data_IF_803474163750
#
_entry.id   IF_803474163750
#
_cell.length_a   1.000
_cell.length_b   1.000
_cell.length_c   1.000
_cell.angle_alpha   90.00
_cell.angle_beta   90.00
_cell.angle_gamma   90.00
#
_symmetry.space_group_name_H-M   'P 1'
#
loop_
_entity.id
_entity.type
_entity.pdbx_description
1 polymer ?
#
# COMPACT_ATOMS: atom_id res chain seq x y z
N UNK A 1 -17.69 -0.23 -15.24
CA UNK A 1 -16.38 0.44 -15.91
C UNK A 1 -15.59 -0.08 -15.74
N UNK A 2 -14.50 -0.46 -16.48
CA UNK A 2 -12.66 -1.25 -15.67
C UNK A 2 -12.01 0.53 -15.26
N UNK A 3 -11.67 -0.28 -14.02
CA UNK A 3 -10.59 0.79 -13.63
C UNK A 3 -9.65 1.27 -14.34
N UNK A 4 -9.01 2.72 -14.31
CA UNK A 4 -8.56 3.17 -15.52
C UNK A 4 -6.72 2.75 -14.58
N UNK A 5 -6.19 2.73 -15.46
CA UNK A 5 -4.66 2.38 -15.47
C UNK A 5 -3.71 3.09 -14.48
N UNK A 6 -3.30 3.24 -13.04
CA UNK A 6 -2.23 3.97 -12.67
C UNK A 6 -1.17 4.88 -13.23
N UNK A 7 -0.86 4.50 -14.32
CA UNK A 7 -0.30 5.54 -15.25
C UNK A 7 -0.81 6.20 -15.88
N UNK A 8 -2.04 6.18 -16.34
CA UNK A 8 -3.27 7.27 -17.14
C UNK A 8 -3.49 8.06 -16.03
N UNK A 9 -3.79 7.97 -14.44
CA UNK A 9 -4.00 8.53 -13.89
C UNK A 9 -2.66 9.12 -13.27
N UNK A 10 -1.91 8.90 -13.44
CA UNK A 10 -0.22 9.62 -13.29
C UNK A 10 -0.06 10.71 -13.92
N UNK A 11 -0.53 10.63 -15.45
CA UNK A 11 -0.25 11.30 -16.49
C UNK A 11 -1.17 12.79 -16.26
N UNK A 12 -1.98 12.23 -15.62
CA UNK A 12 -3.88 13.41 -15.46
C UNK A 12 -2.98 14.31 -14.50
N UNK A 13 -2.52 13.56 -13.68
CA UNK A 13 -2.17 13.96 -12.40
C UNK A 13 -0.93 15.11 -12.64
N UNK A 14 0.03 14.81 -13.12
CA UNK A 14 0.94 15.32 -13.72
C UNK A 14 0.69 16.89 -14.78
N UNK A 15 -0.87 16.88 -15.09
CA UNK A 15 -1.40 18.15 -16.01
C UNK A 15 -2.20 18.79 -14.91
N UNK A 16 -2.03 18.52 -13.65
CA UNK A 16 -3.26 19.34 -12.46
C UNK A 16 -4.69 18.85 -12.52
N UNK A 17 -4.81 17.22 -13.20
CA UNK A 17 -6.07 16.91 -12.82
C UNK A 17 -6.70 15.82 -11.90
N UNK A 18 -7.39 16.24 -11.55
CA UNK A 18 -8.07 15.53 -10.44
C UNK A 18 -8.14 13.79 -10.77
N UNK A 19 -8.26 13.22 -10.07
CA UNK A 19 -8.08 11.37 -10.32
C UNK A 19 -8.97 10.82 -8.73
N UNK A 20 -9.87 9.72 -9.01
CA UNK A 20 -10.43 9.52 -7.80
C UNK A 20 -10.65 8.17 -7.47
N UNK A 21 -9.23 8.00 -6.18
CA UNK A 21 -9.10 6.54 -6.27
C UNK A 21 -10.06 5.86 -4.85
N UNK A 22 -10.34 4.39 -5.03
CA UNK A 22 -11.35 3.79 -4.31
C UNK A 22 -10.24 2.63 -3.64
N UNK A 23 -10.50 2.87 -2.30
CA UNK A 23 -9.80 1.85 -0.98
C UNK A 23 -10.57 0.51 -1.34
N UNK A 24 -9.62 -0.66 -0.53
CA UNK A 24 -10.38 -1.88 -0.43
C UNK A 24 -11.55 -2.14 0.50
N UNK A 25 -12.73 -2.88 -0.10
CA UNK A 25 -13.89 -3.07 0.51
C UNK A 25 -13.73 -3.81 2.32
N UNK A 26 -12.82 -4.35 2.49
CA UNK A 26 -12.29 -4.69 4.10
C UNK A 26 -11.91 -3.45 4.78
N UNK A 27 -11.52 -1.77 4.22
CA UNK A 27 -11.47 -0.66 4.72
C UNK A 27 -12.35 0.00 5.11
N UNK A 28 -12.16 0.87 4.38
CA UNK A 28 -13.17 2.00 4.70
C UNK A 28 -14.61 1.88 3.30
N UNK A 29 -14.16 1.17 2.50
CA UNK A 29 -14.80 1.02 1.38
C UNK A 29 -15.47 2.48 0.68
N UNK A 30 -14.38 3.03 0.75
CA UNK A 30 -14.89 4.73 0.28
C UNK A 30 -14.13 5.25 -1.22
N UNK A 31 -14.03 6.02 -1.39
CA UNK A 31 -13.73 6.80 -2.84
C UNK A 31 -13.18 8.38 -2.40
N UNK A 32 -11.91 8.66 -2.59
CA UNK A 32 -11.51 10.02 -2.26
C UNK A 32 -11.35 10.43 -3.66
N UNK A 33 -12.03 11.97 -4.29
CA UNK A 33 -11.51 12.72 -5.17
C UNK A 33 -9.99 13.55 -4.67
N UNK A 34 -8.82 13.38 -5.22
CA UNK A 34 -7.78 13.49 -5.32
C UNK A 34 -7.09 14.50 -6.33
N UNK A 35 -6.47 16.23 -5.87
CA UNK A 35 -5.80 16.50 -6.70
C UNK A 35 -4.63 17.16 -6.07
N UNK A 36 -3.20 17.16 -7.12
CA UNK A 36 -1.88 17.81 -6.59
C UNK A 36 -2.40 18.88 -6.06
N UNK A 37 -1.89 18.98 -4.65
CA UNK A 37 -1.92 20.47 -4.15
C UNK A 37 -1.35 21.75 -4.74
N UNK A 38 -0.18 21.17 -5.67
CA UNK A 38 0.18 22.53 -6.09
C UNK A 38 -0.33 23.07 -7.32
N UNK A 39 -1.87 22.32 -7.60
CA UNK A 39 -2.11 22.65 -8.50
C UNK A 39 -3.49 23.19 -7.99
N UNK A 40 -3.99 23.48 -6.55
CA UNK A 40 -5.21 23.74 -5.65
C UNK A 40 -5.56 25.65 -6.57
N UNK A 41 -6.48 25.51 -6.49
CA UNK A 41 -7.41 26.90 -7.12
C UNK A 41 -8.27 27.04 -5.99
N UNK A 42 -9.00 28.22 -6.43
CA UNK A 42 -10.84 28.52 -5.67
C UNK A 42 -11.86 27.73 -6.59
N UNK A 43 -11.36 27.79 -7.60
CA UNK A 43 -12.09 26.69 -8.73
C UNK A 43 -12.89 25.16 -8.27
N UNK A 44 -11.01 24.59 -7.87
CA UNK A 44 -10.74 22.94 -7.63
C UNK A 44 -11.74 23.07 -6.53
N UNK A 45 -11.59 23.70 -5.38
CA UNK A 45 -11.72 23.56 -4.08
C UNK A 45 -13.55 23.97 -3.66
N UNK A 46 -13.92 24.48 -4.84
CA UNK A 46 -15.50 24.87 -5.08
C UNK A 46 -16.00 23.49 -5.71
N UNK A 47 -15.56 22.69 -6.90
CA UNK A 47 -16.02 21.77 -7.41
C UNK A 47 -15.99 20.53 -6.11
N UNK A 48 -15.03 20.66 -5.86
CA UNK A 48 -14.48 19.64 -4.24
C UNK A 48 -16.18 19.48 -3.27
N UNK A 49 -16.27 20.78 -2.84
CA UNK A 49 -16.75 21.23 -1.87
C UNK A 49 -18.36 20.67 -2.33
N UNK A 50 -18.97 21.14 -3.83
CA UNK A 50 -19.94 20.94 -4.11
C UNK A 50 -20.30 19.36 -4.51
N UNK A 51 -19.41 18.89 -4.99
CA UNK A 51 -19.34 17.63 -5.73
C UNK A 51 -19.38 16.32 -5.06
N UNK A 52 -18.37 16.57 -4.35
CA UNK A 52 -18.08 15.77 -3.52
C UNK A 52 -18.36 15.71 -2.19
N UNK A 53 -18.42 16.57 -1.48
CA UNK A 53 -19.29 17.01 -0.31
C UNK A 53 -18.61 16.42 0.92
N UNK A 54 -17.78 15.92 0.84
CA UNK A 54 -16.68 15.41 2.18
C UNK A 54 -16.01 16.19 2.90
N UNK A 55 -14.96 15.68 3.99
CA UNK A 55 -13.94 17.10 4.60
C UNK A 55 -12.95 17.17 3.29
N UNK A 56 -12.73 18.72 2.70
CA UNK A 56 -11.84 18.66 2.21
C UNK A 56 -10.13 18.68 3.24
N UNK A 57 -9.99 17.57 3.17
CA UNK A 57 -7.95 17.76 3.39
C UNK A 57 -7.21 17.60 3.02
N UNK A 58 -5.65 18.34 3.52
CA UNK A 58 -4.39 17.98 2.72
C UNK A 58 -3.64 17.23 3.41
N UNK A 59 -3.19 16.15 2.52
CA UNK A 59 -2.29 15.15 2.78
C UNK A 59 -0.83 15.79 2.83
N UNK A 60 -0.27 15.74 3.38
CA UNK A 60 1.29 15.67 3.42
C UNK A 60 2.25 14.41 4.04
N UNK A 61 3.21 14.55 3.48
CA UNK A 61 4.21 13.93 4.07
C UNK A 61 4.74 14.22 5.57
N UNK A 62 5.44 13.27 6.55
CA UNK A 62 5.27 13.77 7.86
C UNK A 62 6.62 14.78 7.62
N UNK A 63 7.58 14.54 6.76
CA UNK A 63 9.03 15.26 6.72
C UNK A 63 8.44 17.34 6.46
N UNK A 64 6.95 17.31 5.99
CA UNK A 64 6.46 18.63 5.47
C UNK A 64 5.95 18.95 6.80
N UNK A 65 5.36 18.18 7.37
CA UNK A 65 4.68 18.34 8.81
C UNK A 65 5.45 18.53 9.62
N UNK A 66 6.21 18.26 9.50
CA UNK A 66 7.65 18.40 10.92
C UNK A 66 7.86 20.16 10.27
N UNK A 67 8.41 20.32 9.35
CA UNK A 67 8.85 21.43 8.63
C UNK A 67 7.80 22.32 8.99
N UNK A 68 6.71 22.60 8.67
CA UNK A 68 5.26 23.54 9.48
C UNK A 68 5.07 23.61 10.88
N UNK A 69 5.59 23.03 11.67
CA UNK A 69 5.42 22.83 13.00
C UNK A 69 4.30 21.94 13.22
N UNK A 70 3.51 21.12 12.32
CA UNK A 70 1.84 20.30 12.83
C UNK A 70 2.14 19.43 13.35
N UNK A 71 1.61 19.29 14.97
CA UNK A 71 1.34 18.69 15.30
C UNK A 71 0.31 17.64 15.66
N UNK A 72 -0.12 16.54 16.18
CA UNK A 72 -1.37 15.64 15.75
C UNK A 72 -2.51 16.56 16.35
N UNK A 73 -3.64 16.11 15.85
CA UNK A 73 -4.59 16.84 16.40
C UNK A 73 -5.09 16.75 18.18
N UNK A 74 -4.68 15.05 18.50
CA UNK A 74 -4.97 14.43 19.51
C UNK A 74 -4.09 13.72 20.08
N UNK A 75 -3.35 13.73 21.22
CA UNK A 75 -2.30 13.04 21.83
C UNK A 75 -2.25 11.37 21.41
N UNK A 76 -3.83 11.31 21.56
CA UNK A 76 -3.95 9.41 21.52
C UNK A 76 -5.20 9.24 20.46
N UNK A 77 -4.98 8.72 19.64
CA UNK A 77 -5.57 8.79 18.00
C UNK A 77 -7.02 7.49 18.40
N UNK A 78 -7.85 7.55 18.70
CA UNK A 78 -8.95 6.57 19.25
C UNK A 78 -9.50 6.24 18.06
N UNK A 79 -9.45 7.15 16.36
CA UNK A 79 -9.82 6.54 15.30
C UNK A 79 -9.99 5.08 14.67
N UNK A 80 -10.66 4.44 14.35
CA UNK A 80 -10.54 2.86 13.90
C UNK A 80 -9.81 2.78 13.02
N UNK A 81 -9.93 3.60 11.75
CA UNK A 81 -8.33 3.49 10.67
C UNK A 81 -7.18 4.44 10.90
N UNK A 82 -7.23 5.25 11.99
CA UNK A 82 -6.20 6.12 12.65
C UNK A 82 -5.25 7.25 11.95
N UNK A 83 -6.35 7.49 11.41
CA UNK A 83 -6.46 8.52 10.25
C UNK A 83 -5.49 10.32 11.28
N UNK A 84 -4.28 10.28 10.48
CA UNK A 84 -3.50 11.29 11.38
C UNK A 84 -4.18 12.30 10.85
N UNK A 85 -5.08 12.84 11.90
CA UNK A 85 -5.18 14.38 11.73
C UNK A 85 -4.64 15.00 12.63
N UNK A 86 -3.67 16.65 12.10
CA UNK A 86 -3.21 17.27 12.70
C UNK A 86 -4.28 18.49 13.11
N UNK A 87 -3.47 19.21 13.86
CA UNK A 87 -4.11 20.31 13.94
C UNK A 87 -4.79 21.40 12.44
N UNK A 88 -5.90 21.81 12.71
CA UNK A 88 -6.38 22.23 11.54
C UNK A 88 -5.32 23.70 10.91
N UNK A 89 -5.70 24.21 9.69
CA UNK A 89 -4.74 25.58 9.67
C UNK A 89 -5.23 26.58 8.96
N UNK A 90 -5.08 27.57 9.28
CA UNK A 90 -5.19 29.06 7.93
C UNK A 90 -3.85 29.40 7.72
N UNK A 91 -3.67 30.05 6.12
CA UNK A 91 -2.73 30.81 6.17
C UNK A 91 -2.53 31.93 6.89
N UNK A 92 -1.33 32.47 7.49
CA UNK A 92 -1.29 33.34 8.33
C UNK A 92 -1.74 34.67 7.34
N UNK A 93 -1.72 35.16 6.07
CA UNK A 93 -1.81 36.02 5.12
C UNK A 93 -2.95 35.59 3.75
N UNK A 94 -3.24 36.61 3.73
CA UNK A 94 -4.04 37.02 2.49
C UNK A 94 -5.22 35.84 2.52
N UNK A 95 -5.76 35.56 3.79
CA UNK A 95 -7.41 35.26 3.57
C UNK A 95 -8.50 36.22 4.29
N UNK A 96 -9.49 35.66 4.51
CA UNK A 96 -10.62 36.93 5.27
C UNK A 96 -10.89 35.87 6.14
N UNK A 97 -12.22 35.14 6.33
CA UNK A 97 -12.61 34.21 7.20
C UNK A 97 -12.10 32.72 6.80
N UNK A 98 -11.59 32.62 6.18
CA UNK A 98 -10.56 31.18 6.14
C UNK A 98 -11.55 30.06 5.37
N UNK A 99 -12.83 30.27 5.53
CA UNK A 99 -13.42 29.21 5.04
C UNK A 99 -14.00 29.01 3.27
N UNK A 100 -13.92 30.27 2.75
CA UNK A 100 -13.94 30.56 1.07
C UNK A 100 -13.58 29.69 0.27
N UNK A 101 -13.71 29.22 -0.61
CA UNK A 101 -13.03 28.30 -1.67
C UNK A 101 -11.68 29.17 -1.86
N UNK A 102 -11.76 30.22 -1.89
CA UNK A 102 -10.66 31.00 -2.54
C UNK A 102 -9.78 31.24 -1.28
N UNK A 103 -10.34 31.20 0.19
CA UNK A 103 -9.04 31.41 1.16
C UNK A 103 -8.61 30.32 1.50
N UNK A 104 -9.56 28.53 1.06
CA UNK A 104 -9.09 27.48 1.13
C UNK A 104 -7.50 27.19 0.73
N UNK A 105 -7.97 27.93 -1.00
CA UNK A 105 -6.73 27.38 -1.82
C UNK A 105 -5.79 28.14 -1.64
N UNK A 106 -5.76 29.12 -0.93
CA UNK A 106 -4.08 30.21 -0.50
C UNK A 106 -4.20 29.72 0.52
N UNK A 107 -4.79 28.94 1.48
CA UNK A 107 -4.11 28.52 2.67
C UNK A 107 -3.15 26.96 1.98
N UNK A 108 -3.59 25.93 1.31
CA UNK A 108 -3.43 25.06 1.05
C UNK A 108 -2.05 25.50 0.05
N UNK A 109 -1.99 26.60 -0.44
CA UNK A 109 -0.79 26.58 -1.50
C UNK A 109 0.25 27.92 -0.69
N UNK A 110 -0.10 28.30 0.72
CA UNK A 110 0.94 28.79 1.46
C UNK A 110 1.79 27.29 2.32
N UNK A 111 0.38 26.55 2.64
CA UNK A 111 1.22 24.88 3.33
C UNK A 111 2.12 24.19 2.49
N UNK A 112 1.90 24.30 1.36
CA UNK A 112 3.15 23.51 0.19
C UNK A 112 3.97 24.31 -0.69
N UNK A 113 3.74 25.68 -0.10
CA UNK A 113 5.17 26.41 -0.64
C UNK A 113 6.67 25.18 -0.34
N UNK A 114 7.88 25.65 -1.25
CA UNK A 114 8.69 24.95 -0.97
C UNK A 114 9.57 25.47 0.17
N UNK A 115 9.08 26.52 0.35
CA UNK A 115 9.61 27.88 1.84
C UNK A 115 9.20 27.52 3.03
N UNK A 116 7.72 26.78 2.64
CA UNK A 116 7.22 26.99 3.94
C UNK A 116 7.19 26.83 5.04
N UNK A 117 7.06 27.94 6.33
CA UNK A 117 7.60 27.63 7.52
C UNK A 117 6.41 27.69 8.98
N UNK A 118 6.31 27.57 10.14
CA UNK A 118 5.36 27.44 10.72
C UNK A 118 5.06 29.20 10.89
N UNK A 119 5.48 29.99 10.35
CA UNK A 119 5.23 31.46 10.19
C UNK A 119 4.22 31.32 9.03
N UNK A 120 3.98 31.14 8.37
CA UNK A 120 3.21 30.62 6.93
C UNK A 120 1.88 30.48 7.06
N UNK A 121 1.90 29.60 8.37
CA UNK A 121 0.37 29.00 8.35
C UNK A 121 -0.07 29.96 9.93
N UNK A 122 -1.39 29.76 10.35
CA UNK A 122 -1.84 30.00 11.77
C UNK A 122 -2.92 28.45 12.30
N UNK A 123 -3.03 28.22 13.54
CA UNK A 123 -3.73 27.48 13.54
C UNK A 123 -4.91 27.82 15.04
N UNK A 124 -5.89 27.13 14.98
CA UNK A 124 -7.01 26.37 13.83
C UNK A 124 -7.15 27.50 12.78
N UNK A 125 -7.57 26.69 11.79
CA UNK A 125 -8.31 27.00 10.42
C UNK A 125 -9.28 26.61 9.59
N UNK A 126 -9.43 26.35 8.32
CA UNK A 126 -10.44 25.50 7.89
C UNK A 126 -9.99 24.47 6.66
N UNK A 127 -8.25 24.02 6.90
CA UNK A 127 -8.37 22.97 5.72
C UNK A 127 -7.16 22.68 7.16
N UNK A 128 -7.49 20.92 6.77
CA UNK A 128 -7.35 19.55 7.59
C UNK A 128 -5.88 18.98 6.89
N UNK A 129 -4.89 19.14 7.60
CA UNK A 129 -4.00 18.37 7.66
C UNK A 129 -3.92 16.87 8.08
N UNK A 130 -3.38 16.40 7.16
CA UNK A 130 -3.36 14.65 7.19
C UNK A 130 -1.97 14.29 7.08
N UNK A 131 -1.29 13.72 8.37
CA UNK A 131 0.18 12.95 8.40
C UNK A 131 0.56 11.63 7.00
N UNK A 132 0.53 11.70 6.43
CA UNK A 132 0.84 10.47 5.83
C UNK A 132 1.46 9.57 6.47
N UNK A 133 2.02 8.13 6.34
CA UNK A 133 3.18 7.36 6.88
C UNK A 133 4.34 7.41 5.98
N UNK A 134 5.42 7.43 6.25
CA UNK A 134 6.50 7.21 5.40
C UNK A 134 5.98 5.62 4.89
N UNK A 135 6.58 5.58 4.05
CA UNK A 135 6.93 4.50 2.40
C UNK A 135 5.24 4.47 1.70
N UNK A 136 4.64 5.80 2.28
CA UNK A 136 2.99 5.94 1.81
C UNK A 136 2.67 4.82 1.55
N UNK A 137 1.15 4.75 0.18
CA UNK A 137 0.83 3.42 0.59
C UNK A 137 1.19 1.81 0.56
N UNK A 138 2.84 1.88 0.93
CA UNK A 138 3.15 0.56 0.73
C UNK A 138 3.28 0.24 2.74
N UNK A 139 2.83 1.06 3.04
CA UNK A 139 3.04 1.80 4.57
C UNK A 139 1.35 1.02 5.21
N UNK A 140 1.04 1.80 5.10
CA UNK A 140 -0.55 2.13 4.81
C UNK A 140 -1.55 1.98 3.48
N UNK A 141 -2.27 1.79 3.42
CA UNK A 141 -3.10 1.44 2.38
C UNK A 141 -4.18 2.65 2.43
N UNK A 142 -3.90 3.73 2.70
CA UNK A 142 -5.09 4.54 2.91
C UNK A 142 -4.98 6.24 1.71
N UNK A 143 -6.07 6.64 1.57
CA UNK A 143 -6.27 8.00 0.43
C UNK A 143 -5.34 9.20 1.19
N UNK A 144 -4.88 9.16 2.42
CA UNK A 144 -3.92 10.00 2.46
C UNK A 144 -2.57 9.84 1.92
N UNK A 145 -1.94 8.64 2.16
CA UNK A 145 -0.59 8.12 1.94
C UNK A 145 -0.79 8.29 0.41
N UNK A 146 -1.84 7.82 -0.34
CA UNK A 146 -1.72 7.52 -1.77
C UNK A 146 -2.19 9.06 -2.60
N UNK A 147 -2.69 10.10 -2.45
CA UNK A 147 -2.86 11.71 -2.25
C UNK A 147 -1.39 11.58 -2.05
N UNK A 148 0.22 11.96 -1.45
CA UNK A 148 1.30 12.29 -1.31
C UNK A 148 2.08 11.01 -2.21
N UNK A 149 1.64 10.26 -2.72
CA UNK A 149 2.18 8.91 -3.44
C UNK A 149 1.93 9.59 -5.00
N UNK A 150 0.75 9.62 -5.17
CA UNK A 150 0.48 10.09 -6.53
C UNK A 150 1.15 11.39 -6.95
N UNK A 151 1.32 12.52 -5.99
CA UNK A 151 1.56 13.68 -6.40
C UNK A 151 3.05 13.40 -6.76
N UNK A 152 3.57 12.79 -5.59
CA UNK A 152 5.19 12.58 -5.92
C UNK A 152 5.85 11.55 -7.15
N UNK A 153 4.95 10.79 -7.77
CA UNK A 153 4.90 10.00 -9.18
C UNK A 153 4.57 10.88 -10.19
N UNK A 154 3.85 12.03 -10.31
CA UNK A 154 3.79 13.08 -11.17
C UNK A 154 4.58 14.54 -11.37
N UNK A 155 5.53 13.96 -10.55
CA UNK A 155 6.71 15.20 -10.22
C UNK A 155 5.85 16.35 -9.12
N UNK A 156 5.18 16.23 -8.76
CA UNK A 156 5.06 17.22 -7.69
C UNK A 156 5.48 17.04 -6.65
N UNK A 157 5.02 18.47 -5.76
CA UNK A 157 5.16 18.42 -4.06
C UNK A 157 4.56 17.22 -3.32
N UNK A 158 5.04 16.13 -2.72
CA UNK A 158 4.22 15.11 -2.24
C UNK A 158 3.10 15.58 -1.62
N UNK A 159 2.00 16.01 -1.74
CA UNK A 159 0.90 16.99 -1.07
C UNK A 159 -0.56 16.30 -2.01
N UNK A 160 -1.64 16.42 -1.81
CA UNK A 160 -2.85 16.28 -2.53
C UNK A 160 -3.98 16.94 -1.49
N UNK A 161 -4.62 17.56 -1.93
CA UNK A 161 -6.15 17.98 -1.63
C UNK A 161 -6.88 17.00 -1.84
N UNK A 162 -7.62 16.35 -0.41
CA UNK A 162 -8.76 14.91 -0.91
C UNK A 162 -9.97 15.23 -0.45
N UNK A 163 -10.95 14.77 -0.64
CA UNK A 163 -12.05 14.81 -0.32
C UNK A 163 -12.81 13.45 -0.47
N UNK A 164 -13.40 13.22 0.58
CA UNK A 164 -14.68 11.85 -0.24
C UNK A 164 -15.28 12.12 -1.04
N UNK A 165 -16.19 11.22 -1.45
CA UNK A 165 -17.30 11.16 -1.91
C UNK A 165 -18.38 10.78 -1.52
N UNK A 166 -19.57 11.49 -1.33
CA UNK A 166 -21.16 11.26 -0.69
C UNK A 166 -21.87 11.44 -1.96
N UNK A 167 -22.89 10.78 -1.46
CA UNK A 167 -24.09 10.78 -2.14
C UNK A 167 -24.89 12.09 -1.98
N UNK A 168 -26.39 12.21 -2.84
CA UNK A 168 -26.99 13.76 -2.43
C UNK A 168 -27.49 13.40 -0.92
N UNK A 169 -28.10 12.36 -0.68
CA UNK A 169 -28.69 12.28 0.67
C UNK A 169 -27.39 12.13 1.38
N UNK A 170 -26.31 12.15 1.49
CA UNK A 170 -25.52 12.22 3.25
C UNK A 170 -25.22 10.97 2.93
N UNK A 171 -25.25 9.89 1.98
CA UNK A 171 -24.46 8.55 2.63
C UNK A 171 -23.10 8.51 1.47
N UNK A 172 -22.28 7.85 2.24
CA UNK A 172 -20.86 7.74 1.52
C UNK A 172 -21.46 7.28 -0.12
N UNK A 173 -20.44 7.48 -1.06
CA UNK A 173 -20.48 6.98 -2.62
C UNK A 173 -20.02 5.70 -2.00
N UNK A 174 -20.52 4.51 -3.00
CA UNK A 174 -19.50 3.38 -3.20
C UNK A 174 -19.63 3.07 -4.37
N UNK A 175 -18.70 2.00 -4.80
CA UNK A 175 -17.94 1.54 -6.55
C UNK A 175 -19.14 2.10 -7.74
N UNK A 176 -20.10 1.47 -7.12
CA UNK A 176 -21.73 1.93 -8.30
C UNK A 176 -21.53 3.40 -8.78
N UNK A 177 -21.61 3.95 -7.29
CA UNK A 177 -22.06 5.72 -7.37
C UNK A 177 -20.53 6.46 -7.75
N UNK A 178 -19.54 6.00 -7.49
CA UNK A 178 -18.69 6.42 -7.71
C UNK A 178 -17.78 6.04 -9.16
N UNK A 179 -18.31 4.90 -9.92
CA UNK A 179 -18.28 4.73 -11.46
C UNK A 179 -19.12 5.45 -12.13
N UNK A 180 -20.41 6.13 -11.75
CA UNK A 180 -20.89 6.96 -12.12
C UNK A 180 -20.38 8.62 -12.10
N UNK A 181 -20.03 8.47 -10.94
CA UNK A 181 -19.56 10.20 -10.44
C UNK A 181 -18.32 10.36 -11.72
N UNK A 182 -17.32 9.62 -11.81
CA UNK A 182 -16.56 9.42 -12.59
C UNK A 182 -16.48 9.66 -13.77
N UNK A 183 -17.35 9.02 -14.48
CA UNK A 183 -18.53 9.70 -15.94
C UNK A 183 -18.89 10.38 -16.25
N UNK A 184 -19.44 10.76 -15.16
CA UNK A 184 -19.93 12.22 -14.91
C UNK A 184 -19.27 13.41 -14.96
N UNK A 185 -18.30 13.54 -14.55
CA UNK A 185 -17.02 14.41 -14.55
C UNK A 185 -16.36 14.45 -15.76
N UNK A 186 -15.84 13.02 -16.02
CA UNK A 186 -14.44 12.61 -17.15
C UNK A 186 -13.45 13.04 -15.81
N UNK A 187 -13.77 12.18 -14.86
CA UNK A 187 -12.54 11.79 -13.55
C UNK A 187 -11.88 10.27 -14.20
N UNK A 188 -10.68 10.11 -14.15
CA UNK A 188 -10.09 8.42 -14.11
C UNK A 188 -10.30 7.97 -12.60
N UNK A 189 -10.61 7.03 -12.86
CA UNK A 189 -11.01 5.97 -11.24
C UNK A 189 -10.15 4.84 -11.17
N UNK A 190 -9.35 4.67 -10.44
CA UNK A 190 -8.60 3.56 -10.10
C UNK A 190 -8.54 2.99 -8.37
N UNK A 191 -8.13 1.79 -8.18
CA UNK A 191 -8.00 1.72 -6.97
C UNK A 191 -6.45 2.16 -6.27
N UNK A 192 -6.32 2.01 -5.08
CA UNK A 192 -4.97 2.33 -4.11
C UNK A 192 -4.16 0.83 -3.98
N UNK A 193 -4.67 -0.33 -4.37
CA UNK A 193 -4.04 -1.99 -4.70
C UNK A 193 -3.86 -1.49 -5.72
N UNK A 194 -4.14 -1.20 -6.89
CA UNK A 194 -3.41 -0.99 -8.23
C UNK A 194 -2.23 -0.16 -8.12
N UNK A 195 -2.71 1.07 -7.58
CA UNK A 195 -1.34 2.30 -6.74
C UNK A 195 -0.25 1.27 -6.27
N UNK A 196 -0.23 0.42 -5.67
CA UNK A 196 0.50 -0.55 -4.32
C UNK A 196 1.22 -1.35 -5.70
N UNK A 197 0.29 -1.98 -6.27
CA UNK A 197 1.19 -2.73 -7.34
C UNK A 197 1.94 -1.80 -8.51
N UNK A 198 1.50 -0.99 -8.51
CA UNK A 198 2.39 0.03 -9.72
C UNK A 198 3.79 0.40 -8.95
N UNK A 199 3.87 1.00 -7.78
CA UNK A 199 4.66 1.46 -6.96
C UNK A 199 6.03 -0.09 -7.17
N UNK A 200 5.25 -1.17 -6.41
CA UNK A 200 6.21 -2.36 -6.24
C UNK A 200 6.73 -2.95 -7.76
N UNK A 201 6.06 -3.27 -8.50
CA UNK A 201 6.16 -3.08 -9.85
C UNK A 201 7.53 -2.86 -10.54
N UNK A 202 7.94 -0.92 -10.38
CA UNK A 202 8.46 0.16 -10.90
C UNK A 202 9.52 0.71 -9.47
N UNK A 203 9.59 0.42 -8.67
CA UNK A 203 10.20 0.49 -7.25
C UNK A 203 10.89 -0.61 -6.86
N UNK A 204 12.21 -0.23 -6.25
CA UNK A 204 12.84 -1.20 -5.47
C UNK A 204 13.50 -1.33 -4.42
N UNK A 205 12.23 -1.85 -3.53
CA UNK A 205 11.77 -1.67 -1.88
C UNK A 205 13.20 -2.82 -1.34
N UNK A 206 13.32 -4.01 -2.03
CA UNK A 206 13.94 -4.95 -1.39
C UNK A 206 15.17 -4.61 -1.68
N UNK A 207 16.20 -4.85 -0.65
CA UNK A 207 17.83 -4.55 -1.09
C UNK A 207 18.58 -5.60 -0.29
N UNK A 208 19.43 -6.68 -1.39
CA UNK A 208 20.04 -7.87 -0.44
C UNK A 208 21.17 -7.39 0.01
N UNK A 209 21.29 -7.53 1.70
CA UNK A 209 21.70 -6.79 2.81
C UNK A 209 23.05 -8.00 2.88
N UNK A 210 23.05 -9.57 2.66
CA UNK A 210 24.00 -10.88 3.31
C UNK A 210 24.02 -11.66 2.67
N UNK A 211 24.67 -12.81 2.44
CA UNK A 211 24.55 -13.61 2.12
C UNK A 211 25.43 -15.05 2.88
N UNK A 212 25.21 -16.19 3.45
CA UNK A 212 25.91 -17.19 3.97
C UNK A 212 24.98 -18.74 3.49
N UNK A 213 26.08 -19.44 3.48
CA UNK A 213 25.80 -20.97 3.95
C UNK A 213 25.52 -21.31 5.52
N UNK A 214 23.92 -22.11 5.02
CA UNK A 214 23.35 -22.59 6.38
C UNK A 214 22.70 -23.71 6.28
N UNK A 215 23.54 -24.54 7.39
CA UNK A 215 23.83 -25.98 7.50
C UNK A 215 21.78 -26.07 8.23
N UNK A 216 21.17 -26.85 7.75
CA UNK A 216 19.84 -27.09 8.47
C UNK A 216 19.50 -28.96 8.35
N UNK A 217 18.55 -29.33 9.01
CA UNK A 217 17.77 -30.81 9.01
C UNK A 217 17.80 -31.45 7.51
N UNK A 218 17.70 -30.52 6.57
CA UNK A 218 16.90 -30.53 5.29
C UNK A 218 18.51 -30.67 4.07
N UNK A 219 19.56 -30.43 4.77
CA UNK A 219 20.86 -29.62 4.04
C UNK A 219 21.15 -28.76 4.08
N UNK A 220 22.47 -28.26 3.67
CA UNK A 220 23.21 -26.71 4.02
C UNK A 220 22.49 -25.61 2.36
N UNK A 221 21.38 -25.17 3.24
CA UNK A 221 21.03 -23.84 2.27
C UNK A 221 21.75 -22.46 2.03
N UNK A 222 21.94 -21.89 0.76
CA UNK A 222 22.32 -20.80 0.85
C UNK A 222 21.40 -19.52 1.43
N UNK A 223 21.69 -19.38 2.83
CA UNK A 223 20.93 -18.03 2.80
C UNK A 223 21.25 -16.36 2.78
N UNK A 224 20.00 -16.05 2.20
CA UNK A 224 20.28 -14.50 1.12
C UNK A 224 19.14 -14.06 2.24
N UNK A 225 19.87 -12.84 2.80
CA UNK A 225 18.99 -11.94 3.46
C UNK A 225 19.20 -10.63 2.51
N UNK A 226 17.55 -9.97 2.66
CA UNK A 226 16.90 -8.47 2.29
C UNK A 226 16.74 -8.01 3.33
N UNK A 227 16.64 -6.55 3.26
CA UNK A 227 16.15 -5.31 3.75
C UNK A 227 15.26 -4.94 3.38
N UNK A 228 13.86 -4.56 3.51
CA UNK A 228 13.15 -3.91 3.34
C UNK A 228 13.19 -2.51 3.54
N UNK A 229 13.52 -1.45 2.52
CA UNK A 229 13.45 -0.14 2.95
C UNK A 229 12.27 0.48 3.25
N UNK A 230 11.08 0.56 3.55
CA UNK A 230 9.94 0.63 3.23
C UNK A 230 9.56 0.65 5.35
N UNK A 231 9.78 -0.63 5.76
CA UNK A 231 9.47 -0.59 6.95
C UNK A 231 10.45 -1.21 7.63
N UNK A 232 12.02 -1.46 7.28
CA UNK A 232 13.51 -1.83 7.75
C UNK A 232 13.33 -3.20 8.40
N UNK A 233 12.04 -4.15 7.84
CA UNK A 233 11.91 -6.01 7.88
C UNK A 233 12.76 -6.35 7.28
N UNK A 234 12.99 -7.64 7.65
CA UNK A 234 14.18 -8.86 7.49
C UNK A 234 13.60 -9.79 6.92
N UNK A 235 13.67 -9.59 5.28
CA UNK A 235 12.97 -10.83 4.32
C UNK A 235 14.54 -11.86 4.16
N UNK A 236 13.77 -13.42 3.89
CA UNK A 236 14.80 -14.41 3.58
C UNK A 236 14.91 -15.69 2.58
N UNK A 237 15.49 -15.74 1.79
CA UNK A 237 15.58 -16.46 1.22
C UNK A 237 16.63 -17.48 0.84
N UNK A 238 16.21 -19.00 1.30
CA UNK A 238 17.22 -20.25 1.30
C UNK A 238 17.06 -21.02 -0.22
N UNK A 239 17.94 -20.25 -0.60
CA UNK A 239 18.32 -21.05 -1.61
C UNK A 239 18.72 -22.78 -1.82
N UNK A 240 18.28 -23.24 -3.24
CA UNK A 240 19.51 -24.74 -2.89
C UNK A 240 19.96 -24.67 -4.38
N UNK A 241 20.71 -25.28 -5.05
CA UNK A 241 21.27 -24.91 -6.17
C UNK A 241 21.73 -23.85 -6.93
N UNK A 242 21.55 -23.85 -8.05
CA UNK A 242 21.79 -22.51 -9.06
C UNK A 242 20.17 -22.22 -9.70
N UNK A 243 20.05 -21.08 -9.39
CA UNK A 243 18.90 -20.51 -9.76
C UNK A 243 19.05 -19.94 -11.31
N UNK A 244 18.43 -19.58 -12.55
CA UNK A 244 18.59 -19.37 -13.63
C UNK A 244 17.16 -18.86 -14.63
N UNK A 245 17.16 -17.57 -15.29
CA UNK A 245 15.81 -16.73 -15.40
C UNK A 245 15.11 -17.71 -16.23
N UNK A 246 15.71 -18.72 -17.31
CA UNK A 246 15.68 -19.39 -18.38
C UNK A 246 14.98 -21.08 -17.80
N UNK A 247 15.03 -21.63 -16.89
CA UNK A 247 14.85 -22.86 -16.28
C UNK A 247 14.02 -23.12 -14.99
N UNK A 248 13.29 -23.88 -15.23
CA UNK A 248 11.99 -23.53 -13.83
C UNK A 248 12.44 -23.94 -12.14
N UNK A 249 12.35 -23.17 -11.48
CA UNK A 249 12.75 -23.95 -10.13
C UNK A 249 12.03 -24.05 -9.11
N UNK A 250 11.96 -24.70 -8.14
CA UNK A 250 10.60 -24.98 -7.43
C UNK A 250 10.96 -23.41 -6.39
N UNK A 251 9.31 -22.83 -6.14
CA UNK A 251 9.44 -21.65 -5.68
C UNK A 251 8.61 -21.63 -4.35
N UNK A 252 8.77 -21.20 -3.26
CA UNK A 252 7.61 -21.03 -2.44
C UNK A 252 8.25 -19.33 -1.88
N UNK A 253 6.85 -18.67 -1.69
CA UNK A 253 6.45 -17.73 -1.17
C UNK A 253 5.98 -17.28 -0.09
N UNK A 254 6.67 -17.58 1.29
CA UNK A 254 6.19 -18.15 2.90
C UNK A 254 5.90 -16.58 3.82
N UNK A 255 4.86 -16.07 3.58
CA UNK A 255 4.49 -15.43 4.91
C UNK A 255 4.69 -16.15 6.27
N UNK A 256 5.41 -15.59 7.71
CA UNK A 256 5.52 -16.35 8.72
C UNK A 256 4.57 -15.93 9.93
N UNK A 257 4.11 -17.51 9.99
CA UNK A 257 3.10 -17.53 10.88
C UNK A 257 3.56 -18.39 11.95
N UNK A 258 3.51 -17.46 13.31
CA UNK A 258 4.56 -18.06 14.08
C UNK A 258 3.00 -19.26 14.80
N UNK A 259 2.43 -19.11 14.70
CA UNK A 259 1.75 -20.69 15.50
C UNK A 259 1.53 -21.51 14.76
N UNK A 260 1.96 -21.25 13.30
CA UNK A 260 1.75 -22.49 12.18
C UNK A 260 3.45 -23.08 12.27
N UNK A 261 3.97 -22.21 11.87
CA UNK A 261 5.20 -22.46 11.89
C UNK A 261 6.18 -22.89 13.20
N UNK A 262 6.28 -22.33 14.21
CA UNK A 262 6.39 -22.67 15.51
C UNK A 262 6.06 -23.64 16.40
N UNK A 263 4.77 -23.71 16.44
CA UNK A 263 4.01 -24.36 17.44
C UNK A 263 3.14 -25.28 16.85
N UNK A 264 3.32 -25.70 14.89
CA UNK A 264 2.40 -26.43 14.11
C UNK A 264 0.99 -26.61 14.41
N UNK A 265 0.50 -25.62 14.73
CA UNK A 265 -1.10 -25.47 14.69
C UNK A 265 -1.31 -25.34 13.21
N UNK A 266 -2.68 -26.49 13.18
CA UNK A 266 -3.42 -26.77 11.61
C UNK A 266 -4.48 -26.04 11.36
N UNK A 267 -4.68 -25.42 11.29
CA UNK A 267 -5.57 -24.04 11.16
C UNK A 267 -6.39 -23.70 9.55
N UNK A 268 -5.01 -24.10 8.81
CA UNK A 268 -5.30 -23.44 7.08
C UNK A 268 -5.85 -25.09 6.14
N UNK A 269 -5.79 -26.27 6.62
CA UNK A 269 -6.54 -27.31 6.13
C UNK A 269 -5.09 -28.18 5.41
N UNK A 270 -5.56 -29.43 4.84
CA UNK A 270 -4.72 -29.96 4.50
C UNK A 270 -3.95 -29.44 2.84
N UNK A 271 -3.89 -28.59 2.53
CA UNK A 271 -3.83 -28.18 0.99
C UNK A 271 -2.95 -26.81 0.69
N UNK A 272 -2.14 -26.74 2.42
CA UNK A 272 -1.09 -25.53 2.25
C UNK A 272 -0.05 -26.08 2.67
N UNK A 273 1.08 -25.62 1.76
CA UNK A 273 2.93 -25.95 2.19
C UNK A 273 3.06 -25.65 3.16
N UNK A 274 3.46 -26.29 4.22
CA UNK A 274 4.24 -25.48 5.52
C UNK A 274 5.81 -25.15 5.27
N UNK A 275 6.45 -23.93 6.03
CA UNK A 275 7.89 -23.70 5.62
C UNK A 275 8.49 -24.91 5.54
N UNK A 276 8.96 -25.99 6.18
CA UNK A 276 9.30 -27.15 7.01
C UNK A 276 8.91 -27.96 5.81
N UNK A 277 7.97 -28.43 5.20
CA UNK A 277 7.49 -29.32 3.93
C UNK A 277 7.86 -28.59 3.25
N UNK A 278 8.05 -27.11 2.78
CA UNK A 278 8.64 -26.16 1.18
C UNK A 278 9.99 -26.81 1.11
N UNK A 279 10.84 -26.28 2.87
CA UNK A 279 12.31 -26.52 2.72
C UNK A 279 12.42 -28.12 2.37
N UNK A 280 11.85 -28.57 2.72
CA UNK A 280 12.52 -30.57 2.37
C UNK A 280 12.12 -30.53 1.16
N UNK A 281 10.81 -30.36 0.67
CA UNK A 281 10.86 -30.19 -0.70
C UNK A 281 11.98 -29.91 -2.07
N UNK A 282 12.32 -28.54 -1.69
CA UNK A 282 13.19 -27.97 -2.34
C UNK A 282 15.00 -28.85 -1.92
N UNK A 283 14.78 -29.18 -1.03
CA UNK A 283 16.15 -29.54 -0.66
C UNK A 283 16.25 -31.57 -1.59
N UNK A 284 15.10 -32.00 -1.32
CA UNK A 284 14.89 -33.11 -2.42
C UNK A 284 15.24 -33.23 -4.03
N UNK A 285 14.36 -32.10 -4.33
CA UNK A 285 14.79 -31.44 -5.96
C UNK A 285 16.12 -31.16 -6.33
N UNK A 286 17.00 -30.47 -5.16
CA UNK A 286 18.20 -29.91 -5.21
C UNK A 286 18.19 -28.69 -5.78
N UNK A 287 17.20 -28.37 -6.58
CA UNK A 287 17.12 -26.40 -6.51
C UNK A 287 15.98 -25.90 -6.56
N UNK A 288 15.81 -25.20 -6.10
CA UNK A 288 14.71 -24.39 -5.67
C UNK A 288 15.06 -22.77 -4.53
N UNK A 289 14.21 -22.46 -3.98
CA UNK A 289 14.06 -21.30 -3.51
C UNK A 289 12.74 -21.38 -2.28
N UNK A 290 12.95 -21.32 -1.08
CA UNK A 290 11.66 -20.47 0.07
C UNK A 290 12.28 -19.11 0.11
N UNK A 291 11.49 -18.31 -0.22
CA UNK A 291 11.22 -16.93 0.51
C UNK A 291 10.57 -17.18 1.56
N UNK A 292 10.95 -16.47 2.33
CA UNK A 292 10.80 -16.46 4.16
C UNK A 292 10.20 -14.57 3.89
N UNK A 293 8.82 -14.01 3.91
CA UNK A 293 8.89 -13.07 4.51
C UNK A 293 8.36 -12.41 5.91
N UNK A 294 8.86 -11.77 6.32
CA UNK A 294 8.54 -11.35 7.63
C UNK A 294 7.50 -11.02 8.18
N UNK A 295 6.79 -11.22 8.62
CA UNK A 295 5.28 -10.81 8.92
C UNK A 295 5.13 -9.64 10.27
N UNK A 296 4.91 -8.80 10.29
CA UNK A 296 4.67 -7.30 11.05
C UNK A 296 3.17 -7.22 11.80
N UNK A 297 2.72 -8.61 12.00
CA UNK A 297 1.77 -8.93 12.59
C UNK A 297 1.90 -8.19 14.29
N UNK A 298 1.13 -7.41 15.23
CA UNK A 298 1.53 -6.84 15.84
C UNK A 298 1.05 -7.81 17.05
N UNK A 299 1.69 -8.13 18.24
CA UNK A 299 0.72 -8.72 19.27
C UNK A 299 -0.26 -8.79 19.49
N UNK A 300 -1.01 -7.40 19.56
CA UNK A 300 -2.17 -7.41 19.64
C UNK A 300 -3.17 -8.17 18.78
N UNK A 301 -2.55 -7.93 17.43
CA UNK A 301 -3.79 -8.70 16.45
C UNK A 301 -3.13 -10.21 16.53
N UNK A 302 -2.35 -10.75 17.11
CA UNK A 302 -2.32 -11.71 17.20
C UNK A 302 -2.96 -12.64 18.54
N UNK A 303 -2.99 -11.46 19.50
CA UNK A 303 -3.78 -11.56 20.63
C UNK A 303 -5.64 -11.96 19.73
N UNK A 304 -5.95 -11.24 19.22
CA UNK A 304 -6.97 -10.99 18.63
C UNK A 304 -7.25 -12.21 17.46
N UNK A 305 -6.56 -12.73 16.95
CA UNK A 305 -6.50 -13.89 16.26
C UNK A 305 -6.80 -15.14 16.74
N UNK A 306 -5.62 -15.56 17.95
CA UNK A 306 -6.26 -16.78 18.51
C UNK A 306 -7.73 -16.97 18.95
N UNK A 307 -8.20 -16.54 19.46
CA UNK A 307 -10.03 -17.15 19.68
C UNK A 307 -10.28 -17.55 18.33
N UNK A 308 -10.16 -17.06 17.33
CA UNK A 308 -10.82 -17.54 16.02
C UNK A 308 -10.46 -18.49 15.44
N UNK A 309 -8.98 -18.74 16.05
CA UNK A 309 -8.78 -20.55 15.18
C UNK A 309 -9.71 -21.57 15.53
N UNK A 310 -10.42 -21.31 16.70
CA UNK A 310 -10.98 -23.09 16.98
C UNK A 310 -12.65 -22.50 16.75
N UNK A 311 -12.44 -21.60 15.32
CA UNK A 311 -14.18 -21.47 15.02
C UNK A 311 -13.74 -22.02 13.52
N UNK A 312 -15.23 -22.92 12.69
CA UNK A 312 -14.98 -23.71 11.83
C UNK A 312 -14.16 -22.26 10.77
N UNK A 313 -12.76 -22.99 9.59
CA UNK A 313 -12.13 -22.19 8.79
C UNK A 313 -13.07 -21.30 8.12
N UNK A 314 -13.46 -19.66 8.79
CA UNK A 314 -13.51 -18.83 7.81
C UNK A 314 -11.84 -18.62 6.84
N UNK A 315 -12.30 -18.43 5.58
CA UNK A 315 -11.54 -17.88 4.38
C UNK A 315 -11.60 -15.96 5.05
N UNK A 316 -9.78 -15.91 6.00
CA UNK A 316 -9.52 -15.24 6.17
C UNK A 316 -9.25 -14.06 4.85
N UNK A 317 -10.42 -13.42 4.73
CA UNK A 317 -10.39 -12.37 3.38
C UNK A 317 -8.79 -11.80 3.45
N UNK A 318 -7.85 -11.69 3.01
CA UNK A 318 -6.95 -10.89 3.07
C UNK A 318 -7.48 -9.80 2.00
N UNK A 319 -6.86 -8.28 2.44
CA UNK A 319 -7.16 -7.38 1.47
C UNK A 319 -6.38 -7.51 0.41
N UNK A 320 -6.78 -6.91 -0.70
CA UNK A 320 -6.48 -7.27 -2.07
C UNK A 320 -4.76 -6.37 -1.78
N UNK A 321 -4.84 -5.21 -1.05
CA UNK A 321 -3.38 -4.50 -0.44
C UNK A 321 -2.75 -4.99 -0.28
N UNK A 322 -2.89 -5.71 0.37
CA UNK A 322 -1.82 -7.09 1.40
C UNK A 322 -1.18 -8.00 0.69
N UNK A 323 -2.27 -8.86 -0.26
CA UNK A 323 -1.77 -9.71 -1.03
C UNK A 323 -0.99 -9.39 -2.16
N UNK A 324 -1.04 -7.81 -2.61
CA UNK A 324 -0.04 -7.16 -4.02
C UNK A 324 0.80 -6.81 -2.94
N UNK A 325 1.28 -6.49 -1.80
CA UNK A 325 2.01 -6.36 -0.91
C UNK A 325 3.19 -7.25 -0.60
N UNK A 326 2.75 -8.34 -0.83
CA UNK A 326 3.25 -9.53 -0.40
C UNK A 326 3.70 -10.44 -1.91
N UNK A 327 3.31 -10.53 -2.83
CA UNK A 327 3.54 -11.24 -4.02
C UNK A 327 4.41 -10.20 -4.40
N UNK A 328 4.53 -8.47 -4.29
CA UNK A 328 5.20 -7.43 -4.89
C UNK A 328 6.80 -7.79 -4.31
N UNK A 329 7.33 -7.59 -2.59
CA UNK A 329 8.37 -8.43 -2.39
C UNK A 329 9.12 -9.56 -2.72
N UNK A 330 7.74 -10.84 -2.27
CA UNK A 330 8.37 -11.96 -3.00
C UNK A 330 8.71 -11.82 -4.09
N UNK A 331 8.18 -11.30 -5.15
CA UNK A 331 8.64 -11.00 -6.63
C UNK A 331 9.98 -10.36 -6.90
N UNK A 332 10.15 -9.39 -5.98
CA UNK A 332 11.54 -8.53 -6.27
C UNK A 332 12.71 -9.01 -5.52
N UNK A 333 12.19 -9.79 -4.68
CA UNK A 333 13.19 -10.85 -3.82
C UNK A 333 14.36 -12.13 -5.10
N UNK A 334 12.50 -12.59 -5.54
CA UNK A 334 12.90 -13.86 -7.35
C UNK A 334 13.43 -13.10 -8.07
N UNK A 335 13.15 -11.91 -8.67
CA UNK A 335 13.95 -11.45 -9.37
C UNK A 335 15.64 -11.19 -9.43
N UNK A 336 15.59 -10.70 -7.89
CA UNK A 336 17.21 -10.61 -8.05
C UNK A 336 17.89 -11.97 -7.71
N UNK A 337 17.07 -12.79 -7.20
CA UNK A 337 17.88 -14.43 -7.35
C UNK A 337 18.12 -14.87 -8.47
N UNK A 338 17.39 -13.96 -9.77
CA UNK A 338 17.69 -14.64 -11.36
C UNK A 338 16.75 -15.33 -11.60
N UNK A 339 15.60 -15.77 -10.56
CA UNK A 339 13.94 -16.21 -11.19
C UNK A 339 13.54 -16.10 -12.25
N UNK A 340 13.71 -16.81 -13.29
CA UNK A 340 12.18 -16.10 -14.14
C UNK A 340 11.13 -17.25 -14.50
N UNK A 341 11.24 -18.42 -14.36
CA UNK A 341 10.58 -19.73 -14.55
C UNK A 341 10.04 -19.96 -13.49
N UNK A 342 8.66 -20.52 -12.98
CA UNK A 342 8.69 -20.57 -11.20
C UNK A 342 7.46 -22.33 -11.30
N UNK A 343 7.91 -23.18 -11.00
CA UNK A 343 7.25 -24.36 -10.44
C UNK A 343 6.56 -23.35 -8.62
N UNK A 344 5.54 -23.23 -9.09
CA UNK A 344 4.44 -22.66 -7.60
C UNK A 344 4.47 -23.97 -6.50
N UNK A 345 5.23 -23.95 -5.28
CA UNK A 345 4.84 -24.93 -4.15
C UNK A 345 3.31 -24.32 -3.53
N UNK A 346 2.23 -24.19 -4.30
CA UNK A 346 0.99 -23.60 -3.41
C UNK A 346 0.00 -24.32 -4.62
N UNK A 347 -1.04 -23.48 -4.44
CA UNK A 347 -2.48 -23.69 -5.23
C UNK A 347 -2.46 -22.87 -6.29
N UNK A 348 -3.43 -22.57 -7.65
CA UNK A 348 -2.35 -21.94 -8.81
C UNK A 348 -2.78 -20.44 -8.06
N UNK A 349 -2.34 -20.03 -9.02
CA UNK A 349 -1.77 -18.84 -8.82
C UNK A 349 -2.74 -17.85 -10.11
N UNK A 350 -4.05 -17.37 -9.55
CA UNK A 350 -4.59 -16.75 -10.69
C UNK A 350 -4.08 -14.98 -10.81
N UNK A 351 -2.92 -14.90 -10.09
CA UNK A 351 -2.95 -13.29 -10.21
C UNK A 351 -1.74 -13.20 -11.64
N UNK A 352 -2.85 -12.20 -12.37
CA UNK A 352 -2.33 -11.40 -13.50
C UNK A 352 -1.05 -10.43 -13.21
N UNK A 353 -0.63 -10.47 -11.60
CA UNK A 353 0.23 -9.11 -11.59
C UNK A 353 1.79 -9.93 -11.19
N UNK A 354 2.21 -11.01 -11.66
CA UNK A 354 3.53 -11.89 -11.87
C UNK A 354 4.00 -11.29 -13.21
N UNK A 355 3.22 -11.20 -13.77
CA UNK A 355 3.64 -10.19 -15.56
C UNK A 355 4.29 -9.29 -15.52
N UNK A 356 3.98 -8.46 -14.60
CA UNK A 356 5.02 -6.97 -14.25
C UNK A 356 6.50 -7.51 -13.64
N UNK A 357 6.19 -8.24 -12.89
CA UNK A 357 7.75 -8.83 -12.77
C UNK A 357 8.75 -9.84 -13.59
N UNK A 358 8.34 -10.00 -15.30
CA UNK A 358 8.81 -10.78 -15.80
C UNK A 358 8.94 -12.28 -15.05
N UNK A 359 8.28 -12.73 -14.44
CA UNK A 359 7.79 -14.00 -13.78
C UNK A 359 6.64 -14.88 -13.94
N UNK A 360 6.98 -15.66 -15.10
CA UNK A 360 6.20 -16.74 -15.02
C UNK A 360 6.26 -18.19 -14.55
N UNK A 361 5.34 -18.11 -13.67
CA UNK A 361 4.19 -19.13 -13.45
C UNK A 361 3.85 -20.57 -14.31
N UNK A 362 5.17 -21.50 -14.48
CA UNK A 362 4.71 -22.73 -15.22
C UNK A 362 4.09 -23.68 -14.76
N UNK A 363 4.16 -23.96 -13.46
CA UNK A 363 3.40 -24.82 -12.67
C UNK A 363 3.35 -24.76 -11.23
N UNK A 364 1.70 -25.24 -11.28
CA UNK A 364 1.31 -25.15 -9.74
C UNK A 364 1.58 -26.28 -9.09
N UNK A 365 1.90 -26.82 -8.05
CA UNK A 365 1.86 -28.27 -7.15
C UNK A 365 1.37 -27.75 -6.09
N UNK A 366 0.40 -28.41 -5.76
CA UNK A 366 -0.72 -28.16 -4.04
C UNK A 366 0.12 -29.43 -3.45
N UNK A 367 0.08 -29.12 -2.10
CA UNK A 367 0.55 -29.95 -1.11
C UNK A 367 -0.50 -31.34 -1.68
N UNK A 368 0.41 -32.22 -1.09
CA UNK A 368 -0.17 -33.55 -1.17
C UNK A 368 0.78 -34.53 -0.32
N UNK A 369 -0.20 -34.78 0.97
CA UNK A 369 0.30 -35.81 1.93
C UNK A 369 1.51 -36.95 1.65
#
# INVERSE_FOLDING_TARGET
MPFNSIADIIEDYRQGKMALLVDDEDRENEGDLLLPAACCTAETISFMAREARGLICLTLTDEHCQRLGLEQMVPSNGSVFSTAFTVSIEAASGVTTGISAADRARTVAAAVDVNAGPADIVQPGHIFPLRAKDGGVLTRAGHTEAGCDLARLAGHTPASVIVEVMNDDGTMARRPDLEIFARKHGIKIGTIADLIHYRLSTERTVVRIGERDLPTVHGTFRLITFEDRIDGGVHMAMVMGQLRRDTPALVRVHVIDPLRDLVGADYSGPSNWTLWAALQRVAAEGCGVVVVLANHESSQALLERVPQLTQAPRQFNRSQSRIYSEVGTGAQILQDLGVGKLRHLGPPLKYAGLTGYDLEVVESIPFTE
#
